data_IF_519528907627
#
_entry.id   IF_519528907627
#
_cell.length_a   1.000
_cell.length_b   1.000
_cell.length_c   1.000
_cell.angle_alpha   90.00
_cell.angle_beta   90.00
_cell.angle_gamma   90.00
#
_symmetry.space_group_name_H-M   'P 1'
#
loop_
_entity.id
_entity.type
_entity.pdbx_description
1 polymer ?
#
# COMPACT_ATOMS: atom_id res chain seq x y z
N UNK A 1 22.28 32.30 40.84
CA UNK A 1 20.82 32.14 40.15
C UNK A 1 20.35 30.99 40.30
N UNK A 2 19.38 30.69 41.77
CA UNK A 2 19.61 29.11 41.96
C UNK A 2 18.27 28.74 40.70
N UNK A 3 18.19 27.65 40.02
CA UNK A 3 17.24 27.66 39.03
C UNK A 3 16.11 26.68 39.72
N UNK A 4 15.17 27.42 40.44
CA UNK A 4 14.07 26.73 40.95
C UNK A 4 13.37 25.48 40.04
N UNK A 5 13.60 24.22 39.93
CA UNK A 5 12.63 23.80 38.97
C UNK A 5 11.35 22.90 39.34
N UNK A 6 10.17 23.56 38.83
CA UNK A 6 8.78 23.40 39.43
C UNK A 6 8.24 21.84 39.25
N UNK A 7 8.97 21.44 40.38
CA UNK A 7 8.04 19.58 40.97
C UNK A 7 6.93 19.82 40.82
N UNK A 8 6.26 21.23 41.88
CA UNK A 8 4.83 21.36 41.32
C UNK A 8 3.94 21.26 40.00
N UNK A 9 4.67 21.06 38.72
CA UNK A 9 3.89 21.55 37.78
C UNK A 9 3.22 19.62 37.10
N UNK A 10 4.39 18.91 37.81
CA UNK A 10 3.96 17.25 37.50
C UNK A 10 2.57 16.92 37.93
N UNK A 11 1.50 17.18 37.00
CA UNK A 11 -0.01 16.66 37.49
C UNK A 11 0.12 14.63 37.46
N UNK A 12 0.08 14.07 38.53
CA UNK A 12 0.10 12.74 38.71
C UNK A 12 -1.26 11.70 38.20
N UNK A 13 -1.54 12.45 37.11
CA UNK A 13 -2.85 12.02 35.53
C UNK A 13 -3.01 10.55 36.19
N UNK A 14 -3.99 10.14 36.95
CA UNK A 14 -4.56 8.28 37.33
C UNK A 14 -4.22 8.07 36.13
N UNK A 15 -5.60 8.63 35.37
CA UNK A 15 -6.00 8.12 34.15
C UNK A 15 -5.53 7.91 33.06
N UNK A 16 -4.36 8.19 33.22
CA UNK A 16 -3.05 8.47 30.99
C UNK A 16 -3.67 7.29 30.49
N UNK A 17 -3.84 6.19 30.79
CA UNK A 17 -4.11 4.59 30.40
C UNK A 17 -5.82 4.61 29.63
N UNK A 18 -6.81 5.78 30.34
CA UNK A 18 -7.96 5.80 29.80
C UNK A 18 -8.43 6.56 28.72
N UNK A 19 -7.03 7.29 27.95
CA UNK A 19 -6.59 8.19 26.46
C UNK A 19 -6.52 6.96 25.22
N UNK A 20 -6.06 5.83 25.96
CA UNK A 20 -5.61 5.27 24.92
C UNK A 20 -6.31 3.57 24.24
N UNK A 21 -7.73 3.97 25.56
CA UNK A 21 -8.80 2.79 25.29
C UNK A 21 -9.84 3.49 24.66
N UNK A 22 -10.58 2.53 23.33
CA UNK A 22 -11.52 3.19 22.82
C UNK A 22 -12.62 3.42 23.89
N UNK A 23 -12.84 3.29 24.66
CA UNK A 23 -13.96 3.05 26.22
C UNK A 23 -14.90 3.76 25.90
N UNK A 24 -15.15 4.89 25.54
CA UNK A 24 -16.20 6.04 24.88
C UNK A 24 -16.85 5.76 23.50
N UNK A 25 -16.44 4.67 22.50
CA UNK A 25 -17.64 4.77 21.90
C UNK A 25 -18.30 3.67 22.04
N UNK A 26 -20.27 4.17 21.99
CA UNK A 26 -20.90 3.41 21.68
C UNK A 26 -21.12 2.37 19.67
N UNK A 27 -19.69 2.22 19.82
CA UNK A 27 -19.15 1.26 18.73
C UNK A 27 -18.85 0.18 19.41
N UNK A 28 -19.89 -0.92 19.00
CA UNK A 28 -18.60 -2.15 19.74
C UNK A 28 -17.68 -2.70 18.88
N UNK A 29 -16.67 -2.83 19.77
CA UNK A 29 -15.32 -3.46 19.07
C UNK A 29 -15.40 -4.42 17.90
N UNK A 30 -16.46 -4.95 18.18
CA UNK A 30 -16.78 -6.35 16.80
C UNK A 30 -16.54 -5.39 15.39
N UNK A 31 -17.39 -4.38 15.58
CA UNK A 31 -17.74 -3.48 14.56
C UNK A 31 -16.43 -3.36 13.66
N UNK A 32 -15.72 -2.62 14.30
CA UNK A 32 -14.48 -2.39 13.94
C UNK A 32 -13.55 -3.48 13.61
N UNK A 33 -13.20 -4.50 14.39
CA UNK A 33 -12.79 -5.54 13.91
C UNK A 33 -13.39 -6.35 12.54
N UNK A 34 -14.70 -6.10 12.57
CA UNK A 34 -15.01 -6.84 10.94
C UNK A 34 -15.08 -5.79 10.19
N UNK A 35 -14.59 -4.18 10.00
CA UNK A 35 -14.05 -3.40 9.36
C UNK A 35 -12.74 -3.70 8.08
N UNK A 36 -13.37 -4.02 7.41
CA UNK A 36 -12.29 -4.41 5.98
C UNK A 36 -11.82 -3.00 4.96
N UNK A 37 -11.22 -1.93 5.17
CA UNK A 37 -11.29 -1.02 4.29
C UNK A 37 -9.36 -1.07 4.00
N UNK A 38 -9.70 -0.69 2.33
CA UNK A 38 -8.43 -0.63 2.01
C UNK A 38 -8.11 1.02 2.10
N UNK A 39 -6.82 0.73 2.49
CA UNK A 39 -5.79 1.82 2.97
C UNK A 39 -6.33 3.20 1.73
N UNK A 40 -6.36 4.45 1.88
CA UNK A 40 -6.67 5.68 1.14
C UNK A 40 -5.17 5.39 0.11
N UNK A 41 -4.27 5.16 0.38
CA UNK A 41 -3.51 5.44 -0.56
C UNK A 41 -2.91 4.53 -2.25
N UNK A 42 -3.78 3.66 -1.89
CA UNK A 42 -4.10 2.91 -2.90
C UNK A 42 -5.40 3.21 -3.83
N UNK A 43 -4.92 3.59 -4.87
CA UNK A 43 -5.77 4.19 -5.82
C UNK A 43 -7.06 3.30 -6.10
N UNK A 44 -7.89 4.25 -5.90
CA UNK A 44 -9.42 3.66 -6.47
C UNK A 44 -9.89 2.94 -7.47
N UNK A 45 -9.16 3.20 -8.27
CA UNK A 45 -9.13 2.22 -10.24
C UNK A 45 -8.79 0.82 -9.51
N UNK A 46 -7.43 0.85 -8.82
CA UNK A 46 -6.46 -0.35 -8.32
C UNK A 46 -7.62 -1.09 -7.75
N UNK A 47 -8.54 -0.53 -6.70
CA UNK A 47 -8.84 -1.42 -5.46
C UNK A 47 -10.01 -1.75 -6.38
N UNK A 48 -10.76 -0.99 -7.50
CA UNK A 48 -12.13 -1.46 -8.22
C UNK A 48 -11.87 -2.87 -8.88
N UNK A 49 -11.09 -2.79 -9.52
CA UNK A 49 -10.39 -3.97 -10.59
C UNK A 49 -9.84 -5.41 -9.22
N UNK A 50 -9.34 -5.24 -8.79
CA UNK A 50 -8.66 -5.89 -7.55
C UNK A 50 -9.82 -6.61 -6.37
N UNK A 51 -10.59 -6.02 -6.33
CA UNK A 51 -11.93 -6.52 -5.49
C UNK A 51 -12.66 -7.11 -6.56
N UNK A 52 -12.54 -7.50 -7.61
CA UNK A 52 -13.43 -8.44 -8.04
C UNK A 52 -12.63 -9.85 -8.19
N UNK A 53 -11.28 -10.09 -7.62
CA UNK A 53 -10.77 -11.29 -7.71
C UNK A 53 -10.56 -11.31 -6.48
N UNK A 54 -10.11 -10.67 -5.40
CA UNK A 54 -9.96 -10.94 -3.52
C UNK A 54 -10.63 -9.81 -3.15
N UNK A 55 -11.51 -10.27 -1.81
CA UNK A 55 -12.22 -9.41 -0.88
C UNK A 55 -11.52 -8.95 -0.04
N UNK A 56 -9.90 -10.02 0.27
CA UNK A 56 -9.27 -9.20 1.49
C UNK A 56 -8.92 -7.89 1.27
N UNK A 57 -8.80 -6.87 2.09
CA UNK A 57 -8.56 -5.34 2.01
C UNK A 57 -6.86 -5.16 1.89
N UNK A 58 -6.16 -6.49 2.65
CA UNK A 58 -5.12 -6.74 3.08
C UNK A 58 -4.09 -7.28 1.76
N UNK A 59 -4.77 -8.30 1.08
CA UNK A 59 -4.11 -8.83 0.12
C UNK A 59 -4.07 -7.83 -0.60
N UNK A 60 -4.99 -6.57 -1.68
CA UNK A 60 -5.30 -5.59 -2.08
C UNK A 60 -4.40 -4.71 -1.94
N UNK A 61 -3.97 -4.36 -0.74
CA UNK A 61 -3.20 -3.26 -0.19
C UNK A 61 -1.86 -4.03 -0.47
N UNK A 62 -1.04 -5.43 -0.28
CA UNK A 62 -0.09 -5.83 -0.78
C UNK A 62 0.45 -6.23 -2.08
N UNK A 63 -0.52 -6.37 -2.85
CA UNK A 63 -0.60 -6.22 -4.40
C UNK A 63 0.03 -4.67 -4.89
N UNK A 64 -1.00 -3.86 -4.11
CA UNK A 64 -0.29 -2.47 -4.67
C UNK A 64 0.96 -2.22 -4.04
N UNK A 65 1.41 -2.66 -3.10
CA UNK A 65 3.16 -2.27 -2.65
C UNK A 65 4.23 -2.83 -3.13
N UNK A 66 3.90 -3.75 -4.28
CA UNK A 66 4.72 -4.47 -5.07
C UNK A 66 4.86 -3.70 -6.08
N UNK A 67 3.65 -2.90 -7.03
CA UNK A 67 3.60 -2.00 -7.65
C UNK A 67 4.32 -0.66 -7.34
N UNK A 68 4.31 -0.76 -6.11
CA UNK A 68 5.06 1.06 -5.55
C UNK A 68 6.62 0.86 -5.62
N UNK A 69 6.91 -0.60 -5.07
CA UNK A 69 8.04 -1.42 -4.81
C UNK A 69 8.98 -1.38 -6.04
N UNK A 70 8.32 -1.79 -6.77
CA UNK A 70 9.08 -2.22 -8.01
C UNK A 70 9.13 -0.31 -8.63
N UNK A 71 8.19 0.48 -9.08
CA UNK A 71 8.70 2.14 -9.28
C UNK A 71 10.26 2.47 -8.44
N UNK A 72 10.87 2.27 -8.85
CA UNK A 72 12.32 2.18 -7.86
C UNK A 72 12.70 3.72 -8.30
N UNK A 73 13.23 4.57 -7.04
CA UNK A 73 13.68 5.74 -6.68
C UNK A 73 14.83 5.42 -8.14
N UNK A 74 14.97 6.92 -8.60
CA UNK A 74 16.10 7.53 -9.80
C UNK A 74 16.87 8.49 -9.39
N UNK A 75 16.09 8.93 -8.56
CA UNK A 75 17.42 10.12 -8.10
C UNK A 75 17.03 10.21 -6.04
N UNK A 76 18.07 9.89 -5.60
CA UNK A 76 18.14 9.47 -4.17
C UNK A 76 17.82 11.50 -3.28
N UNK A 77 18.62 12.18 -4.33
CA UNK A 77 18.80 13.51 -3.26
C UNK A 77 16.96 14.17 -3.79
N UNK A 78 16.21 14.07 -4.91
CA UNK A 78 14.80 14.39 -5.08
C UNK A 78 13.92 13.55 -4.71
N UNK A 79 14.30 12.16 -4.50
CA UNK A 79 12.91 11.17 -4.22
C UNK A 79 12.43 10.93 -5.40
N UNK A 80 13.51 11.42 -6.53
CA UNK A 80 12.19 10.94 -8.01
C UNK A 80 11.82 9.73 -8.02
N UNK A 81 11.38 9.13 -8.95
CA UNK A 81 10.63 7.57 -9.64
C UNK A 81 10.96 7.44 -11.11
N UNK A 82 10.84 6.39 -11.88
CA UNK A 82 11.07 5.94 -12.38
C UNK A 82 9.73 6.70 -13.30
N UNK A 83 8.66 6.21 -12.43
CA UNK A 83 7.35 6.06 -13.30
C UNK A 83 6.40 7.30 -12.35
N UNK A 84 5.55 8.21 -12.63
CA UNK A 84 4.71 9.24 -12.14
C UNK A 84 3.72 8.26 -11.62
N UNK A 85 2.41 8.58 -11.31
CA UNK A 85 1.65 8.01 -10.35
C UNK A 85 0.75 7.55 -11.22
N UNK A 86 0.72 8.05 -12.08
CA UNK A 86 -0.48 7.96 -13.38
C UNK A 86 0.19 6.49 -14.21
N UNK A 87 1.49 6.74 -14.68
CA UNK A 87 2.19 5.62 -15.20
C UNK A 87 1.88 4.32 -14.35
N UNK A 88 2.36 4.55 -13.20
CA UNK A 88 2.83 3.43 -11.75
C UNK A 88 0.96 2.83 -11.63
N UNK A 89 -0.02 3.68 -11.87
CA UNK A 89 -1.31 3.12 -11.70
C UNK A 89 -1.87 2.26 -12.82
N UNK A 90 -1.53 2.81 -14.50
CA UNK A 90 -1.36 1.98 -15.31
C UNK A 90 -0.80 0.91 -15.82
N UNK A 91 0.73 0.74 -15.25
CA UNK A 91 1.56 -0.81 -15.02
C UNK A 91 0.87 -1.39 -14.11
N UNK A 92 0.31 -1.28 -13.07
CA UNK A 92 -0.46 -2.17 -12.01
C UNK A 92 -1.82 -2.31 -12.23
N UNK A 93 -2.55 -1.60 -13.07
CA UNK A 93 -3.73 -2.16 -13.69
C UNK A 93 -3.31 -3.12 -14.85
N UNK A 94 -1.87 -3.23 -15.62
CA UNK A 94 -1.99 -4.34 -16.63
C UNK A 94 -1.50 -5.52 -16.16
N UNK A 95 -0.48 -5.25 -14.93
CA UNK A 95 0.16 -6.40 -14.24
C UNK A 95 -1.11 -7.64 -13.33
N UNK A 96 -2.21 -6.79 -12.83
CA UNK A 96 -3.13 -7.71 -12.59
C UNK A 96 -3.77 -8.28 -13.19
N UNK A 97 -4.25 -7.90 -14.39
CA UNK A 97 -4.78 -8.83 -16.25
C UNK A 97 -4.04 -9.77 -16.45
N UNK A 98 -2.42 -9.46 -16.38
CA UNK A 98 -1.50 -10.51 -16.72
C UNK A 98 -1.54 -11.82 -15.75
N UNK A 99 -1.41 -11.11 -14.62
CA UNK A 99 -1.66 -11.98 -12.93
C UNK A 99 -2.73 -12.95 -13.06
N UNK A 100 -3.88 -12.69 -13.52
CA UNK A 100 -5.30 -13.41 -13.10
C UNK A 100 -5.08 -14.15 -14.85
N UNK A 101 -4.87 -13.70 -15.61
CA UNK A 101 -4.97 -14.79 -17.06
C UNK A 101 -3.54 -16.11 -16.26
N UNK A 102 -2.66 -15.49 -15.76
CA UNK A 102 -1.74 -16.48 -15.16
C UNK A 102 -2.18 -17.80 -14.63
N UNK A 103 -2.77 -17.10 -13.58
CA UNK A 103 -3.68 -18.46 -12.82
C UNK A 103 -4.49 -18.91 -13.24
N UNK A 104 -5.58 -18.44 -13.95
CA UNK A 104 -6.60 -18.88 -14.95
C UNK A 104 -5.84 -19.85 -15.66
N UNK A 105 -4.73 -19.51 -16.43
CA UNK A 105 -4.07 -20.82 -17.18
C UNK A 105 -3.11 -21.54 -16.25
N UNK A 106 -3.56 -22.16 -15.47
CA UNK A 106 -2.84 -23.21 -14.35
C UNK A 106 -1.48 -22.89 -14.09
N UNK A 107 -1.15 -21.80 -14.09
CA UNK A 107 0.62 -21.55 -13.61
C UNK A 107 0.77 -21.84 -12.65
N UNK A 108 2.00 -22.82 -12.31
CA UNK A 108 2.54 -23.00 -11.19
C UNK A 108 3.10 -21.84 -10.07
N UNK A 109 3.03 -20.80 -9.43
CA UNK A 109 3.40 -20.22 -8.71
C UNK A 109 4.76 -20.07 -7.45
N UNK A 110 5.79 -20.66 -7.66
CA UNK A 110 6.53 -21.52 -6.71
C UNK A 110 7.42 -21.06 -5.68
N UNK A 111 7.39 -19.39 -5.65
CA UNK A 111 7.91 -18.39 -4.87
C UNK A 111 6.78 -17.88 -3.93
N UNK A 112 5.33 -17.88 -4.67
CA UNK A 112 3.96 -17.62 -3.92
C UNK A 112 3.70 -16.32 -4.91
N UNK A 113 2.57 -16.21 -4.81
CA UNK A 113 1.83 -14.85 -5.67
C UNK A 113 2.40 -13.58 -5.42
N UNK A 114 2.71 -12.91 -4.79
CA UNK A 114 3.64 -11.78 -4.45
C UNK A 114 4.52 -12.08 -5.01
N UNK A 115 6.11 -12.73 -5.41
CA UNK A 115 6.91 -12.31 -5.86
C UNK A 115 6.48 -12.77 -7.37
N UNK A 116 5.68 -13.62 -7.95
CA UNK A 116 5.13 -13.99 -8.89
C UNK A 116 4.70 -12.47 -9.87
N UNK A 117 3.97 -11.99 -8.98
CA UNK A 117 3.36 -10.87 -9.36
C UNK A 117 4.33 -9.11 -9.37
N UNK A 118 5.43 -9.57 -8.23
CA UNK A 118 6.33 -8.92 -8.36
C UNK A 118 7.36 -8.99 -9.67
N UNK A 119 7.25 -10.58 -10.21
CA UNK A 119 8.04 -10.41 -11.75
C UNK A 119 7.58 -9.98 -12.98
N UNK A 120 5.87 -10.45 -12.96
CA UNK A 120 5.06 -9.37 -14.09
C UNK A 120 5.42 -7.85 -13.94
N UNK A 121 5.56 -7.39 -12.54
CA UNK A 121 5.21 -5.99 -12.78
C UNK A 121 6.67 -5.13 -12.97
N UNK A 122 7.64 -6.09 -12.44
CA UNK A 122 9.57 -5.59 -12.81
C UNK A 122 9.21 -5.61 -14.53
N UNK A 123 8.89 -6.83 -14.90
CA UNK A 123 8.88 -7.02 -16.80
C UNK A 123 8.09 -6.04 -17.64
N UNK A 124 7.13 -5.39 -17.15
CA UNK A 124 5.97 -4.36 -17.67
C UNK A 124 6.78 -3.01 -17.12
N UNK A 125 7.58 -3.30 -16.23
CA UNK A 125 8.33 -1.67 -16.14
C UNK A 125 9.42 -1.75 -17.34
N UNK A 126 9.98 -2.49 -16.70
CA UNK A 126 11.47 -2.98 -17.94
C UNK A 126 10.96 -2.51 -19.39
N UNK A 127 9.56 -2.96 -19.68
CA UNK A 127 8.88 -2.76 -20.83
C UNK A 127 9.36 -1.57 -21.30
N UNK A 128 8.55 -0.60 -20.21
CA UNK A 128 7.83 0.83 -20.23
C UNK A 128 9.06 1.83 -19.86
N UNK A 129 9.53 1.67 -19.28
CA UNK A 129 10.84 2.65 -19.49
C UNK A 129 11.26 2.75 -20.57
N UNK A 130 11.94 2.19 -21.61
CA UNK A 130 12.31 2.08 -22.93
C UNK A 130 11.09 2.58 -24.08
N UNK A 131 9.65 2.60 -23.39
CA UNK A 131 8.81 3.32 -24.55
C UNK A 131 8.70 4.62 -23.92
N UNK A 132 9.26 4.98 -25.56
CA UNK A 132 9.16 6.65 -25.55
C UNK A 132 7.70 7.70 -25.72
N UNK A 133 6.92 6.95 -26.77
CA UNK A 133 5.54 7.18 -26.39
C UNK A 133 4.95 7.04 -24.78
N UNK A 134 4.55 5.78 -23.86
CA UNK A 134 4.59 5.94 -23.10
C UNK A 134 4.80 6.88 -21.60
N UNK A 135 6.75 7.00 -21.87
CA UNK A 135 7.62 8.16 -21.06
C UNK A 135 7.12 9.65 -21.43
N UNK A 136 6.30 9.77 -22.39
CA UNK A 136 6.51 11.18 -23.19
C UNK A 136 7.58 11.66 -23.34
N UNK A 137 8.97 11.05 -23.65
CA UNK A 137 10.10 11.54 -24.62
C UNK A 137 10.36 11.61 -25.67
#
# INVERSE_FOLDING_TARGET
TIKTKPVSLKQNIKDINKRNSNENSNTPEENIEQADFVAHWVPERFVSLVSSFYSESKTIQELWKVVRQCNKVTNFSTGDKAFTKDQELTIGLKAIKEFVMKIKSGVKMQKGKFAYFNGIVNKLMDKFYFDKEFMGV
#
